data_IF_212362446804
#
_entry.id   IF_212362446804
#
_cell.length_a   1.000
_cell.length_b   1.000
_cell.length_c   1.000
_cell.angle_alpha   90.00
_cell.angle_beta   90.00
_cell.angle_gamma   90.00
#
_symmetry.space_group_name_H-M   'P 1'
#
loop_
_entity.id
_entity.type
_entity.pdbx_description
1 polymer ?
#
# COMPACT_ATOMS: atom_id res chain seq x y z
N UNK A 1 3.81 -13.22 -17.22
CA UNK A 1 3.56 -15.07 -18.07
C UNK A 1 2.00 -15.44 -17.43
N UNK A 2 1.08 -15.41 -18.11
CA UNK A 2 -0.17 -16.26 -17.48
C UNK A 2 -0.53 -17.50 -16.95
N UNK A 3 -0.73 -17.28 -15.73
CA UNK A 3 -0.85 -18.84 -15.47
C UNK A 3 -2.11 -19.53 -16.00
N UNK A 4 -2.36 -21.11 -15.49
CA UNK A 4 -3.21 -21.67 -16.05
C UNK A 4 -4.78 -21.08 -16.01
N UNK A 5 -5.19 -20.12 -15.22
CA UNK A 5 -6.42 -19.91 -15.05
C UNK A 5 -6.37 -18.70 -16.00
N UNK A 6 -5.50 -17.89 -16.79
CA UNK A 6 -5.65 -16.65 -17.27
C UNK A 6 -4.72 -15.56 -16.44
N UNK A 7 -4.37 -15.62 -15.33
CA UNK A 7 -4.15 -14.20 -14.89
C UNK A 7 -2.59 -13.92 -14.83
N UNK A 8 -2.41 -12.92 -15.19
CA UNK A 8 -1.01 -12.40 -15.44
C UNK A 8 -0.19 -12.38 -14.38
N UNK A 9 0.45 -13.44 -13.66
CA UNK A 9 1.16 -13.40 -12.30
C UNK A 9 2.59 -12.58 -12.65
N UNK A 10 2.78 -11.27 -12.96
CA UNK A 10 4.04 -9.98 -12.94
C UNK A 10 4.98 -10.12 -12.12
N UNK A 11 5.68 -9.42 -11.30
CA UNK A 11 6.80 -9.77 -10.62
C UNK A 11 6.51 -9.91 -9.09
N UNK A 12 5.22 -9.51 -8.70
CA UNK A 12 4.67 -9.75 -7.54
C UNK A 12 4.45 -11.34 -6.67
N UNK A 13 4.40 -12.15 -8.14
CA UNK A 13 4.41 -13.56 -7.29
C UNK A 13 5.65 -14.23 -7.57
N UNK A 14 6.61 -13.66 -8.13
CA UNK A 14 8.28 -13.90 -8.32
C UNK A 14 8.95 -13.67 -6.81
N UNK A 15 8.33 -13.05 -5.96
CA UNK A 15 9.31 -12.55 -5.03
C UNK A 15 8.45 -13.51 -3.66
N UNK A 16 8.51 -14.26 -3.41
CA UNK A 16 8.14 -14.90 -1.98
C UNK A 16 9.03 -14.56 -1.18
N UNK A 17 8.91 -13.14 -0.57
CA UNK A 17 9.35 -12.81 0.69
C UNK A 17 8.49 -11.83 1.66
N UNK A 18 8.81 -12.79 2.98
CA UNK A 18 7.93 -12.46 3.92
C UNK A 18 7.80 -10.93 4.47
N UNK A 19 6.88 -10.43 3.56
CA UNK A 19 6.45 -9.22 3.77
C UNK A 19 5.18 -9.37 3.68
N UNK A 20 4.28 -9.68 4.66
CA UNK A 20 3.00 -9.88 4.47
C UNK A 20 1.94 -8.62 4.01
N UNK A 21 1.73 -8.36 2.86
CA UNK A 21 0.99 -7.24 2.18
C UNK A 21 -0.53 -7.43 2.33
N UNK A 22 -0.78 -6.76 3.62
CA UNK A 22 -2.59 -6.87 4.07
C UNK A 22 -3.91 -6.11 3.87
N UNK A 23 -3.33 -5.19 2.45
CA UNK A 23 -4.38 -4.76 1.69
C UNK A 23 -3.83 -3.58 0.52
N UNK A 24 -4.21 -3.44 -0.35
CA UNK A 24 -3.73 -2.43 -1.30
C UNK A 24 -4.75 -2.01 -2.11
N UNK A 25 -4.13 0.03 -2.19
CA UNK A 25 -5.51 0.52 -3.41
C UNK A 25 -4.58 1.33 -4.03
N UNK A 26 -5.01 1.68 -5.64
CA UNK A 26 -4.53 2.40 -7.03
C UNK A 26 -5.35 2.97 -7.34
N UNK A 27 -4.50 4.22 -7.64
CA UNK A 27 -4.72 5.67 -8.42
C UNK A 27 -4.49 5.40 -9.85
N UNK A 28 -4.68 6.11 -10.70
CA UNK A 28 -4.38 6.19 -11.89
C UNK A 28 -2.60 5.88 -12.24
N UNK A 29 -2.00 6.50 -11.32
CA UNK A 29 -0.40 6.08 -12.04
C UNK A 29 0.10 5.56 -10.80
N UNK A 30 -0.37 4.97 -9.42
CA UNK A 30 0.70 4.42 -8.18
C UNK A 30 -0.66 3.47 -8.35
N UNK A 31 0.41 2.17 -7.23
CA UNK A 31 -0.34 0.94 -6.29
C UNK A 31 0.33 1.38 -4.49
N UNK A 32 -0.53 1.64 -4.06
CA UNK A 32 -0.01 1.60 -2.82
C UNK A 32 -0.09 0.63 -2.32
N UNK A 33 0.40 -0.22 -1.32
CA UNK A 33 0.40 -1.55 -0.76
C UNK A 33 0.71 -1.18 0.58
N UNK A 34 0.06 -1.46 1.64
CA UNK A 34 0.06 -1.62 3.03
C UNK A 34 0.67 -3.01 3.68
N UNK A 35 1.71 -2.71 4.41
CA UNK A 35 2.19 -4.02 5.36
C UNK A 35 2.66 -2.89 6.75
N UNK A 36 2.45 -3.87 7.16
CA UNK A 36 2.58 -4.20 9.11
C UNK A 36 4.19 -4.62 9.63
N UNK A 37 4.47 -3.58 10.26
CA UNK A 37 6.31 -3.72 10.70
C UNK A 37 5.67 -4.32 12.10
N UNK A 38 5.98 -5.70 11.84
CA UNK A 38 5.69 -6.74 13.17
C UNK A 38 6.81 -6.46 14.17
N UNK A 39 8.25 -5.27 13.88
CA UNK A 39 8.87 -5.25 15.11
C UNK A 39 8.85 -3.94 15.96
N UNK A 40 7.78 -2.91 14.82
CA UNK A 40 7.58 -1.38 15.69
C UNK A 40 6.11 -1.18 16.15
N UNK A 41 5.06 -2.25 15.66
CA UNK A 41 3.82 -1.81 15.73
C UNK A 41 2.90 -0.78 14.90
N UNK A 42 3.85 -0.52 13.75
CA UNK A 42 3.32 0.58 12.79
C UNK A 42 3.24 0.11 11.58
N UNK A 43 2.62 0.65 10.99
CA UNK A 43 2.32 0.48 9.45
C UNK A 43 3.21 0.80 8.59
N UNK A 44 3.04 1.02 7.19
CA UNK A 44 3.97 1.36 6.12
C UNK A 44 3.47 1.16 5.23
N UNK A 45 3.29 2.03 4.12
CA UNK A 45 3.34 1.76 2.56
C UNK A 45 4.27 1.87 1.94
N UNK A 46 4.12 0.60 1.07
CA UNK A 46 5.39 0.49 -0.26
C UNK A 46 4.12 1.37 -1.39
N UNK A 47 5.15 1.82 -1.97
CA UNK A 47 4.50 2.82 -3.21
C UNK A 47 5.23 1.99 -4.84
N UNK A 48 4.32 1.85 -5.28
CA UNK A 48 4.66 1.30 -6.83
C UNK A 48 3.86 1.66 -8.39
N UNK A 49 5.06 1.85 -9.13
CA UNK A 49 3.96 1.87 -10.36
C UNK A 49 3.36 0.91 -11.02
N UNK A 50 2.43 0.95 -11.92
CA UNK A 50 1.96 -0.16 -12.72
C UNK A 50 2.93 -1.53 -12.94
N UNK A 51 3.70 -0.89 -13.71
CA UNK A 51 5.60 -1.93 -13.91
C UNK A 51 5.67 -2.93 -12.73
N UNK A 52 5.47 -2.61 -11.26
CA UNK A 52 5.76 -3.28 -9.97
C UNK A 52 7.40 -2.32 -9.37
N UNK A 53 7.48 -0.85 -10.11
CA UNK A 53 8.69 -0.93 -9.50
C UNK A 53 8.49 0.13 -8.59
N UNK A 54 9.44 -0.29 -7.49
CA UNK A 54 9.18 1.01 -6.13
C UNK A 54 9.36 2.16 -6.39
N UNK A 55 8.50 3.23 -6.20
CA UNK A 55 8.70 4.81 -5.71
C UNK A 55 9.02 4.96 -4.46
N UNK A 56 8.38 4.39 -3.58
CA UNK A 56 8.15 5.25 -2.14
C UNK A 56 7.80 4.29 -1.16
N UNK A 57 8.66 4.84 0.04
CA UNK A 57 7.96 4.23 1.54
C UNK A 57 7.49 4.89 1.94
N UNK A 58 6.76 4.65 3.03
CA UNK A 58 5.99 5.80 3.85
C UNK A 58 5.37 5.12 5.10
N UNK A 59 6.27 5.77 5.96
CA UNK A 59 6.08 5.35 7.29
C UNK A 59 5.04 5.89 8.07
N UNK A 60 3.98 5.59 8.33
CA UNK A 60 3.05 5.70 9.58
C UNK A 60 3.07 5.50 10.53
N UNK A 61 2.62 6.68 11.09
CA UNK A 61 2.95 6.71 12.89
C UNK A 61 2.27 5.53 13.67
N UNK A 62 0.90 4.87 13.26
CA UNK A 62 0.20 3.66 13.95
C UNK A 62 -0.32 2.67 12.82
N UNK A 63 -0.25 1.73 13.98
CA UNK A 63 -1.03 0.37 13.24
C UNK A 63 -2.14 1.17 12.19
N UNK A 64 -2.06 0.44 10.76
CA UNK A 64 -3.44 0.77 10.05
C UNK A 64 -4.09 -0.97 9.86
N UNK A 65 -4.98 -0.91 10.08
CA UNK A 65 -6.31 -1.88 9.16
C UNK A 65 -6.48 -1.54 8.27
N UNK A 66 -7.06 -0.54 7.85
CA UNK A 66 -7.49 -0.82 6.13
C UNK A 66 -6.95 0.98 5.72
N UNK A 67 -6.79 1.44 4.96
CA UNK A 67 -6.81 2.75 4.11
C UNK A 67 -7.62 2.73 2.75
N UNK A 68 -7.66 4.35 2.38
CA UNK A 68 -8.38 4.51 1.12
C UNK A 68 -7.96 5.37 0.74
N UNK A 69 -7.42 6.07 -0.57
CA UNK A 69 -6.88 7.18 -1.51
C UNK A 69 -7.97 7.55 -2.04
N UNK A 70 -7.99 8.97 -1.98
CA UNK A 70 -8.66 10.04 -2.67
C UNK A 70 -7.45 10.97 -3.62
N UNK A 71 -7.48 10.50 -4.42
CA UNK A 71 -6.44 11.12 -5.59
C UNK A 71 -6.69 12.77 -5.75
N UNK A 72 -7.97 13.13 -6.12
CA UNK A 72 -8.26 14.50 -6.39
C UNK A 72 -7.80 15.36 -5.36
N UNK A 73 -8.06 14.98 -3.85
CA UNK A 73 -7.68 15.68 -2.78
C UNK A 73 -6.26 15.50 -2.41
N UNK A 74 -5.88 14.45 -2.74
CA UNK A 74 -4.40 14.22 -2.35
C UNK A 74 -4.21 13.65 -1.04
N UNK A 75 -5.15 13.16 -0.44
CA UNK A 75 -5.45 12.27 0.75
C UNK A 75 -5.86 10.79 0.98
N UNK A 76 -4.72 10.86 2.14
CA UNK A 76 -5.17 8.83 2.13
C UNK A 76 -6.19 9.04 3.82
N UNK A 77 -6.95 8.15 3.94
CA UNK A 77 -7.97 8.10 5.27
C UNK A 77 -7.30 6.86 4.93
N UNK A 78 -6.81 6.64 6.88
CA UNK A 78 -6.56 5.26 7.24
C UNK A 78 -7.27 4.90 8.90
N UNK A 79 -7.77 3.82 8.85
CA UNK A 79 -8.66 3.54 10.36
C UNK A 79 -7.64 2.77 11.21
N UNK A 80 -7.05 2.95 12.28
CA UNK A 80 -6.09 2.39 13.08
C UNK A 80 -6.96 1.62 13.94
N UNK A 81 -6.17 0.45 14.64
CA UNK A 81 -6.80 -0.18 15.80
C UNK A 81 -7.83 0.28 16.47
N UNK A 82 -7.84 1.40 17.25
CA UNK A 82 -8.46 2.10 17.97
C UNK A 82 -9.69 3.03 17.45
N UNK A 83 -10.30 1.93 16.47
CA UNK A 83 -11.17 2.90 15.41
C UNK A 83 -10.77 4.40 15.62
N UNK A 84 -9.86 5.14 15.29
CA UNK A 84 -9.75 6.76 15.12
C UNK A 84 -9.50 6.54 13.24
N UNK A 85 -10.19 7.76 12.64
CA UNK A 85 -10.31 8.04 11.24
C UNK A 85 -8.53 9.27 11.43
N UNK A 86 -7.56 8.14 10.51
CA UNK A 86 -6.29 9.14 10.36
C UNK A 86 -6.07 9.92 8.92
N UNK A 87 -6.09 11.35 8.63
CA UNK A 87 -5.48 11.52 7.06
C UNK A 87 -4.45 11.86 7.14
N UNK A 88 -4.22 11.46 6.57
CA UNK A 88 -2.44 11.57 5.77
C UNK A 88 -2.52 12.50 4.39
N UNK A 89 -1.27 12.99 4.31
CA UNK A 89 -0.98 14.33 3.40
C UNK A 89 -0.33 13.31 1.93
N UNK A 90 -0.82 13.18 0.97
CA UNK A 90 -0.41 12.85 -0.22
C UNK A 90 0.44 13.69 -1.12
N UNK A 91 0.27 15.15 -0.91
CA UNK A 91 1.07 15.86 -2.26
C UNK A 91 1.85 16.60 -2.77
N UNK A 92 2.55 15.48 -1.98
CA UNK A 92 4.12 15.35 -2.66
C UNK A 92 4.35 14.18 -2.99
N UNK A 93 3.26 13.21 -3.34
CA UNK A 93 3.62 11.81 -3.97
C UNK A 93 2.22 11.27 -5.29
N UNK A 94 1.24 12.50 -4.78
CA UNK A 94 0.09 12.36 -5.83
C UNK A 94 0.14 13.47 -6.69
#
# INVERSE_FOLDING_TARGET
MLDKKGFDIGYAAMSRRIGIHYDAQATNELIFSLRKNGQSGNSYLRVYDWEGIPKYGITLDREIREFSIQEKTKRLYAIADESEVLVYDLSNIL
#
